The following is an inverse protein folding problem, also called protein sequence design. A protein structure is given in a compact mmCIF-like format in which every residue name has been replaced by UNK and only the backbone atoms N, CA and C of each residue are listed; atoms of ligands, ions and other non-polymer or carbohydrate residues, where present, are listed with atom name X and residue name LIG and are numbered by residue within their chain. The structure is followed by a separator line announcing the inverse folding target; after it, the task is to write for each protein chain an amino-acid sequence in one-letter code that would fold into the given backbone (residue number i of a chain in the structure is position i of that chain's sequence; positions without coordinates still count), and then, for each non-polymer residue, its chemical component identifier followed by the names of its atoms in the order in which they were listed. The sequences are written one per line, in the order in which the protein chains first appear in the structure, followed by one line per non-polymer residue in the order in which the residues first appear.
data_IF_102691461398
#
_entry.id   IF_102691461398
#
_cell.length_a   1.000
_cell.length_b   1.000
_cell.length_c   1.000
_cell.angle_alpha   90.00
_cell.angle_beta   90.00
_cell.angle_gamma   90.00
#
_symmetry.space_group_name_H-M   'P 1'
#
loop_
_entity.id
_entity.type
_entity.pdbx_description
1 polymer ?
#
# COMPACT_ATOMS: atom_id res chain seq x y z
N UNK A 1 27.50 1.06 0.02
CA UNK A 1 26.10 1.53 -0.76
C UNK A 1 25.75 2.72 0.25
N UNK A 2 25.49 2.94 0.85
CA UNK A 2 24.86 3.98 1.67
C UNK A 2 25.84 5.46 1.41
N UNK A 3 27.38 5.20 1.55
CA UNK A 3 28.28 6.10 1.43
C UNK A 3 28.50 6.93 0.61
N UNK A 4 28.07 6.10 -0.74
CA UNK A 4 28.13 6.34 -2.10
C UNK A 4 27.32 7.48 -2.67
N UNK A 5 25.81 7.45 -1.86
CA UNK A 5 24.68 8.52 -1.70
C UNK A 5 24.77 9.71 -0.71
N UNK A 6 25.98 9.62 -0.70
CA UNK A 6 26.04 11.11 0.94
C UNK A 6 25.78 11.09 2.25
N UNK A 7 24.87 9.35 2.45
CA UNK A 7 24.43 9.83 3.49
C UNK A 7 25.15 8.81 4.67
N UNK A 8 25.06 9.40 5.92
CA UNK A 8 26.57 8.63 6.76
C UNK A 8 25.79 7.79 7.65
N UNK A 9 24.52 7.16 7.48
CA UNK A 9 23.79 6.26 8.25
C UNK A 9 21.92 6.06 7.73
N UNK A 10 21.77 5.21 8.23
CA UNK A 10 20.06 4.67 7.96
C UNK A 10 19.29 5.85 8.24
N UNK A 11 19.39 6.17 9.76
CA UNK A 11 18.35 7.51 10.09
C UNK A 11 18.30 9.02 9.32
N UNK A 12 19.55 9.13 8.95
CA UNK A 12 19.96 10.20 7.78
C UNK A 12 19.23 10.07 6.19
N UNK A 13 18.90 8.80 6.40
CA UNK A 13 18.36 8.23 4.74
C UNK A 13 16.47 8.39 4.67
N UNK A 14 16.51 7.83 5.92
CA UNK A 14 14.79 8.12 6.61
C UNK A 14 15.00 9.87 6.42
N UNK A 15 15.58 10.36 7.59
CA UNK A 15 15.05 11.87 7.14
C UNK A 15 15.35 12.62 6.32
N UNK A 16 15.98 12.25 5.84
CA UNK A 16 16.37 13.00 3.79
C UNK A 16 15.04 12.50 3.15
N UNK A 17 14.61 11.11 3.15
CA UNK A 17 13.39 11.03 2.53
C UNK A 17 12.39 11.57 3.16
N UNK A 18 12.22 11.37 4.33
CA UNK A 18 11.31 12.60 4.90
C UNK A 18 10.56 13.88 4.42
N UNK A 19 12.13 14.47 4.62
CA UNK A 19 11.99 15.96 4.26
C UNK A 19 11.77 16.22 2.73
N UNK A 20 12.06 15.49 1.48
CA UNK A 20 12.61 15.42 0.16
C UNK A 20 10.80 15.06 -0.19
N UNK A 21 10.09 15.11 0.49
CA UNK A 21 8.72 14.62 0.14
C UNK A 21 8.97 13.14 -0.30
N UNK A 22 9.53 12.44 0.44
CA UNK A 22 10.09 10.97 -0.68
C UNK A 22 9.15 10.26 0.26
N UNK A 23 7.38 10.79 -0.01
CA UNK A 23 6.38 9.03 -0.02
C UNK A 23 6.49 9.30 -1.55
N UNK A 24 7.51 8.89 -2.41
CA UNK A 24 7.55 9.75 -3.60
C UNK A 24 7.16 8.23 -4.32
N UNK A 25 6.46 8.71 -5.67
CA UNK A 25 7.32 7.39 -7.14
C UNK A 25 6.53 6.25 -7.06
N UNK A 26 5.60 5.92 -6.17
CA UNK A 26 5.45 4.41 -6.02
C UNK A 26 3.97 4.59 -6.60
N UNK A 27 2.98 5.57 -6.74
CA UNK A 27 1.98 6.42 -7.50
C UNK A 27 2.21 5.96 -9.07
N UNK A 28 3.04 6.50 -9.50
CA UNK A 28 3.22 6.68 -10.81
C UNK A 28 3.89 5.22 -11.69
N UNK A 29 4.59 4.38 -11.07
CA UNK A 29 4.55 3.62 -12.24
C UNK A 29 3.70 2.04 -11.50
N UNK A 30 2.64 1.46 -12.07
CA UNK A 30 1.84 1.01 -11.73
C UNK A 30 1.46 0.45 -10.42
N UNK A 31 0.68 0.47 -9.31
CA UNK A 31 0.28 -0.52 -8.57
C UNK A 31 -0.38 -1.49 -9.70
N UNK A 32 -0.93 -1.30 -10.86
CA UNK A 32 -1.58 -2.15 -11.75
C UNK A 32 -0.65 -3.37 -12.16
N UNK A 33 0.87 -3.39 -12.59
CA UNK A 33 1.55 -4.15 -12.49
C UNK A 33 2.27 -5.26 -11.63
N UNK A 34 1.75 -4.66 -10.35
CA UNK A 34 2.08 -5.90 -8.95
C UNK A 34 0.74 -6.24 -8.66
N UNK A 35 -0.28 -5.56 -8.28
CA UNK A 35 -1.79 -5.61 -7.73
C UNK A 35 -2.12 -6.45 -9.21
N UNK A 36 -3.37 -7.32 -8.61
CA UNK A 36 -4.16 -8.19 -9.96
C UNK A 36 -5.64 -6.71 -9.84
N UNK A 37 -6.24 -6.86 -10.78
CA UNK A 37 -7.61 -6.17 -11.17
C UNK A 37 -8.33 -6.00 -9.53
N UNK A 38 -8.71 -7.25 -8.92
CA UNK A 38 -9.23 -7.45 -7.92
C UNK A 38 -8.80 -7.10 -6.77
N UNK A 39 -7.54 -6.92 -6.33
CA UNK A 39 -6.71 -6.62 -5.06
C UNK A 39 -6.16 -4.85 -5.65
N UNK A 40 -6.59 -4.39 -6.58
CA UNK A 40 -6.62 -3.04 -6.61
C UNK A 40 -7.98 -2.05 -6.43
N UNK A 41 -8.88 -3.16 -6.87
CA UNK A 41 -10.13 -2.80 -6.38
C UNK A 41 -10.51 -2.87 -5.35
N UNK A 42 -10.14 -3.96 -4.30
CA UNK A 42 -9.99 -3.74 -3.10
C UNK A 42 -9.33 -2.77 -2.26
N UNK A 43 -7.95 -2.54 -2.58
CA UNK A 43 -7.61 -1.16 -2.38
C UNK A 43 -8.13 -0.04 -2.25
N UNK A 44 -8.81 0.32 -3.26
CA UNK A 44 -9.41 1.20 -3.83
C UNK A 44 -10.20 1.64 -2.66
N UNK A 45 -11.28 0.95 -2.27
CA UNK A 45 -12.15 0.62 -1.06
C UNK A 45 -11.87 0.85 0.14
N UNK A 46 -10.56 0.21 0.38
CA UNK A 46 -9.99 -0.01 1.44
C UNK A 46 -9.69 1.74 2.08
N UNK A 47 -9.07 1.98 1.14
CA UNK A 47 -8.23 3.51 1.37
C UNK A 47 -9.88 4.82 1.48
N UNK A 48 -10.77 4.63 0.80
CA UNK A 48 -12.10 5.28 1.22
C UNK A 48 -12.51 4.87 2.30
N UNK A 49 -12.21 3.63 3.52
CA UNK A 49 -12.86 3.06 4.82
C UNK A 49 -13.54 2.15 4.65
N UNK A 50 -13.77 1.50 3.22
CA UNK A 50 -14.80 0.28 3.41
C UNK A 50 -14.39 -0.57 4.25
N UNK A 51 -15.34 -1.31 5.18
CA UNK A 51 -14.45 -2.61 5.74
C UNK A 51 -14.76 -3.84 4.87
N UNK A 52 -14.27 -5.53 5.55
CA UNK A 52 -14.58 -5.90 4.04
C UNK A 52 -15.75 -6.40 3.92
N UNK A 53 -16.78 -6.40 5.09
CA UNK A 53 -18.38 -6.53 4.86
C UNK A 53 -19.18 -5.14 3.94
N UNK A 54 -18.49 -4.43 3.79
CA UNK A 54 -19.03 -3.78 2.85
C UNK A 54 -18.32 -3.79 1.21
N UNK A 55 -17.08 -3.93 1.26
CA UNK A 55 -16.35 -4.22 0.09
C UNK A 55 -17.29 -5.81 -0.18
N UNK A 56 -17.58 -6.38 0.20
CA UNK A 56 -18.33 -7.96 -0.12
C UNK A 56 -19.32 -7.50 -1.21
N UNK A 57 -20.29 -6.84 -0.14
CA UNK A 57 -21.68 -6.28 -1.31
C UNK A 57 -21.58 -5.83 -2.05
N UNK A 58 -20.98 -4.71 -2.14
CA UNK A 58 -20.16 -3.74 -3.11
C UNK A 58 -19.48 -4.30 -4.38
N UNK A 59 -18.85 -5.38 -4.13
CA UNK A 59 -18.15 -6.59 -5.12
C UNK A 59 -19.02 -7.65 -5.16
N UNK A 60 -20.14 -8.35 -5.00
CA UNK A 60 -21.03 -9.05 -5.16
C UNK A 60 -20.34 -10.56 -4.70
N UNK A 61 -19.04 -10.62 -3.55
CA UNK A 61 -17.93 -11.82 -3.86
C UNK A 61 -18.00 -11.96 -2.00
N UNK A 62 -17.58 -13.02 -1.34
CA UNK A 62 -17.70 -13.62 -0.18
C UNK A 62 -16.99 -12.32 0.76
N UNK A 63 -17.64 -12.44 1.81
CA UNK A 63 -16.43 -11.31 3.04
C UNK A 63 -15.10 -12.03 3.25
N UNK A 64 -14.94 -13.51 3.26
CA UNK A 64 -13.46 -14.17 2.88
C UNK A 64 -12.77 -13.81 2.03
N UNK A 65 -13.48 -14.07 0.51
CA UNK A 65 -12.82 -13.39 -0.76
C UNK A 65 -12.16 -12.06 -0.34
N UNK A 66 -12.78 -11.41 0.15
CA UNK A 66 -12.32 -10.22 0.06
C UNK A 66 -11.11 -10.21 1.24
N UNK A 67 -11.20 -10.62 2.35
CA UNK A 67 -10.07 -10.94 3.24
C UNK A 67 -9.02 -11.43 2.63
N UNK A 68 -9.16 -12.38 1.52
CA UNK A 68 -7.75 -12.69 1.18
C UNK A 68 -6.76 -11.94 0.04
N UNK A 69 -8.27 -11.42 -0.93
CA UNK A 69 -7.57 -10.15 -1.62
C UNK A 69 -6.56 -9.30 -0.81
N UNK A 70 -7.15 -8.90 0.52
CA UNK A 70 -6.12 -7.76 1.32
C UNK A 70 -5.27 -8.26 1.81
N UNK A 71 -5.10 -9.68 2.27
CA UNK A 71 -4.27 -10.20 2.71
C UNK A 71 -2.69 -10.19 1.61
N UNK A 72 -3.45 -10.82 0.22
CA UNK A 72 -2.29 -10.73 -1.24
C UNK A 72 -2.14 -9.47 -1.32
N UNK A 73 -2.95 -8.66 -1.45
CA UNK A 73 -2.46 -6.70 -1.24
C UNK A 73 -1.13 -6.88 -0.46
N UNK A 74 -1.34 -7.00 0.85
CA UNK A 74 -0.61 -6.58 2.04
C UNK A 74 0.93 -7.50 1.40
N UNK A 75 0.43 -8.58 1.19
CA UNK A 75 2.06 -9.19 0.75
C UNK A 75 2.75 -8.42 0.27
N UNK A 76 1.79 -7.89 -1.08
CA UNK A 76 2.43 -7.99 -2.65
C UNK A 76 3.15 -6.08 -2.09
N UNK A 77 2.56 -5.81 -1.53
CA UNK A 77 3.17 -4.27 -1.29
C UNK A 77 4.13 -4.29 0.40
N UNK A 78 4.51 -5.32 0.69
CA UNK A 78 5.16 -5.64 1.78
C UNK A 78 4.67 -4.67 2.94
N UNK A 79 3.48 -4.69 3.47
CA UNK A 79 3.01 -3.92 4.25
C UNK A 79 2.56 -5.02 4.65
N UNK A 80 1.91 -4.68 6.40
CA UNK A 80 1.76 -5.76 7.70
C UNK A 80 0.49 -5.47 8.05
N UNK A 81 0.02 -4.00 7.78
CA UNK A 81 -1.70 -3.81 8.07
C UNK A 81 -1.97 -2.80 6.77
N UNK A 82 -3.21 -3.04 7.19
CA UNK A 82 -4.32 -2.24 6.01
C UNK A 82 -4.15 -0.43 6.85
N UNK A 83 -3.59 -0.46 8.32
CA UNK A 83 -3.33 1.03 8.68
C UNK A 83 -2.25 1.74 8.09
N UNK A 84 -1.07 0.44 7.80
CA UNK A 84 -0.38 1.45 6.98
C UNK A 84 -0.29 1.25 5.73
N UNK A 85 -1.38 0.80 5.15
CA UNK A 85 -2.08 1.13 3.82
C UNK A 85 -2.65 2.19 3.88
N UNK A 86 -3.44 2.38 4.98
CA UNK A 86 -4.25 4.03 4.41
C UNK A 86 -3.54 5.68 4.53
N UNK A 87 -1.79 5.15 5.59
CA UNK A 87 -1.47 6.33 6.30
C UNK A 87 -0.50 6.49 5.29
N UNK A 88 -0.38 6.13 3.91
CA UNK A 88 0.50 6.16 2.61
C UNK A 88 -0.24 6.60 1.69
N UNK A 89 -1.87 7.05 1.89
CA UNK A 89 -2.76 7.90 0.86
C UNK A 89 -3.46 8.80 1.79
N UNK A 90 -2.94 9.08 3.08
CA UNK A 90 -3.79 10.35 3.84
C UNK A 90 -2.44 11.48 3.43
#
# INVERSE_FOLDING_TARGET
MLRKAGFRNARQLIEHARQQNYLPKLVERPLYDVLSARELQVMKLVIQGHTSKHISRLLEIADLTVRKHRENLLRKLNLRSIGQLVALYE
#
